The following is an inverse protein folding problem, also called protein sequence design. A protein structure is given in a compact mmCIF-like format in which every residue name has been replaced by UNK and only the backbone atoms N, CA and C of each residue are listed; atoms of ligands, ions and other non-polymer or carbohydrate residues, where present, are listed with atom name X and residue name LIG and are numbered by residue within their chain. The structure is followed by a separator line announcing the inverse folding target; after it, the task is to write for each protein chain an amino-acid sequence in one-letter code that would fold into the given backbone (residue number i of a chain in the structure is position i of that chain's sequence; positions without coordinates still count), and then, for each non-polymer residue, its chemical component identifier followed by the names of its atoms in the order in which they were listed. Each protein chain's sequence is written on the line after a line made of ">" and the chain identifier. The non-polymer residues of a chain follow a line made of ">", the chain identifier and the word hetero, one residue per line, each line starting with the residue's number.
data_IF_540787021019
#
_entry.id   IF_540787021019
#
_cell.length_a   1.000
_cell.length_b   1.000
_cell.length_c   1.000
_cell.angle_alpha   90.00
_cell.angle_beta   90.00
_cell.angle_gamma   90.00
#
_symmetry.space_group_name_H-M   'P 1'
#
loop_
_entity.id
_entity.type
_entity.pdbx_description
1 polymer ?
#
# COMPACT_ATOMS: atom_id res chain seq x y z
N UNK A 1 -95.87 -53.54 -50.31
CA UNK A 1 -94.90 -52.98 -50.82
C UNK A 1 -93.71 -52.87 -50.38
N UNK A 2 -92.54 -52.75 -50.70
CA UNK A 2 -91.34 -52.13 -50.84
C UNK A 2 -90.53 -52.25 -52.43
N UNK A 3 -90.64 -51.46 -53.30
CA UNK A 3 -89.47 -51.62 -54.39
C UNK A 3 -88.12 -51.53 -54.11
N UNK A 4 -87.62 -52.32 -54.16
CA UNK A 4 -86.00 -52.13 -54.35
C UNK A 4 -85.70 -51.72 -55.90
N UNK A 5 -85.41 -50.39 -55.70
CA UNK A 5 -84.44 -49.76 -56.66
C UNK A 5 -83.24 -50.54 -56.82
N UNK A 6 -82.35 -51.12 -57.53
CA UNK A 6 -81.34 -50.90 -58.18
C UNK A 6 -80.75 -49.91 -58.51
N UNK A 7 -80.05 -49.03 -58.26
CA UNK A 7 -78.90 -47.95 -58.48
C UNK A 7 -77.81 -48.55 -59.18
N UNK A 8 -77.92 -47.94 -60.70
CA UNK A 8 -76.26 -47.90 -61.42
C UNK A 8 -75.05 -47.40 -60.94
N UNK A 9 -74.70 -47.63 -59.84
CA UNK A 9 -73.33 -47.00 -59.13
C UNK A 9 -72.48 -47.85 -58.87
N UNK A 10 -72.10 -48.92 -60.67
CA UNK A 10 -71.10 -49.64 -61.23
C UNK A 10 -70.23 -48.50 -61.66
N UNK A 11 -70.32 -46.85 -62.45
CA UNK A 11 -69.56 -46.40 -63.37
C UNK A 11 -68.68 -45.45 -62.60
N UNK A 12 -69.26 -44.69 -61.68
CA UNK A 12 -68.31 -43.80 -61.31
C UNK A 12 -67.09 -43.72 -60.24
N UNK A 13 -67.10 -45.28 -59.23
CA UNK A 13 -66.24 -45.50 -58.55
C UNK A 13 -64.88 -46.04 -59.25
N UNK A 14 -65.17 -46.32 -60.24
CA UNK A 14 -63.72 -46.81 -61.15
C UNK A 14 -63.05 -45.22 -61.52
N UNK A 15 -63.61 -44.56 -61.90
CA UNK A 15 -63.28 -43.49 -62.66
C UNK A 15 -62.50 -42.10 -61.08
N UNK A 16 -63.11 -42.44 -59.63
CA UNK A 16 -62.72 -41.70 -59.14
C UNK A 16 -61.48 -42.46 -58.36
N UNK A 17 -61.65 -43.55 -58.25
CA UNK A 17 -60.39 -44.51 -58.08
C UNK A 17 -59.09 -44.31 -58.80
N UNK A 18 -59.25 -43.78 -60.45
CA UNK A 18 -58.64 -43.70 -61.22
C UNK A 18 -58.22 -42.08 -61.18
N UNK A 19 -58.97 -40.98 -60.89
CA UNK A 19 -58.68 -40.07 -60.26
C UNK A 19 -57.63 -40.07 -59.27
N UNK A 20 -58.34 -40.34 -58.03
CA UNK A 20 -56.92 -40.17 -57.36
C UNK A 20 -55.63 -40.98 -56.84
N UNK A 21 -55.70 -42.09 -58.02
CA UNK A 21 -54.36 -42.35 -58.12
C UNK A 21 -53.65 -41.34 -59.04
N UNK A 22 -54.08 -40.86 -60.16
CA UNK A 22 -53.48 -39.49 -60.87
C UNK A 22 -53.05 -38.77 -59.67
N UNK A 23 -54.09 -38.41 -58.79
CA UNK A 23 -53.53 -36.88 -57.77
C UNK A 23 -52.83 -37.77 -57.20
N UNK A 24 -52.47 -39.09 -56.46
CA UNK A 24 -51.60 -39.30 -55.67
C UNK A 24 -50.02 -39.29 -56.64
N UNK A 25 -50.42 -39.89 -57.93
CA UNK A 25 -49.09 -40.09 -58.29
C UNK A 25 -48.24 -38.59 -59.25
N UNK A 26 -49.42 -37.77 -58.98
CA UNK A 26 -48.59 -36.52 -59.27
C UNK A 26 -47.96 -35.95 -58.30
N UNK A 27 -48.91 -36.08 -57.05
CA UNK A 27 -48.06 -35.51 -55.48
C UNK A 27 -47.32 -36.06 -55.22
N UNK A 28 -47.18 -37.13 -55.19
CA UNK A 28 -45.94 -38.45 -54.67
C UNK A 28 -44.36 -37.77 -54.81
N UNK A 29 -44.22 -37.86 -56.02
CA UNK A 29 -42.84 -37.19 -56.81
C UNK A 29 -42.64 -35.20 -55.78
N UNK A 30 -43.56 -34.83 -56.02
CA UNK A 30 -43.56 -33.30 -55.54
C UNK A 30 -43.26 -33.57 -53.90
N UNK A 31 -44.22 -34.43 -52.95
CA UNK A 31 -43.73 -34.81 -51.60
C UNK A 31 -42.42 -35.67 -51.37
N UNK A 32 -41.92 -36.11 -52.21
CA UNK A 32 -40.33 -36.76 -52.30
C UNK A 32 -39.71 -35.93 -52.52
N UNK A 33 -39.50 -34.55 -53.43
CA UNK A 33 -38.90 -33.96 -53.38
C UNK A 33 -38.94 -33.04 -52.02
N UNK A 34 -40.07 -32.01 -51.61
CA UNK A 34 -39.66 -32.10 -50.80
C UNK A 34 -39.07 -32.16 -49.37
N UNK A 35 -39.09 -33.79 -49.01
CA UNK A 35 -38.82 -34.67 -47.76
C UNK A 35 -37.43 -34.46 -48.09
N UNK A 36 -36.87 -34.51 -49.43
CA UNK A 36 -35.36 -34.50 -49.91
C UNK A 36 -34.39 -33.19 -50.15
N UNK A 37 -35.28 -32.09 -50.03
CA UNK A 37 -35.07 -30.71 -49.67
C UNK A 37 -34.80 -30.34 -48.01
N UNK A 38 -35.90 -31.26 -47.31
CA UNK A 38 -35.99 -30.81 -46.14
C UNK A 38 -34.79 -31.56 -45.51
N UNK A 39 -34.45 -32.60 -45.70
CA UNK A 39 -33.24 -34.16 -45.35
C UNK A 39 -32.14 -33.07 -45.87
N UNK A 40 -31.47 -32.78 -46.75
CA UNK A 40 -31.01 -32.28 -47.06
C UNK A 40 -30.19 -30.91 -46.37
N UNK A 41 -31.21 -30.04 -46.39
CA UNK A 41 -31.40 -28.76 -44.87
C UNK A 41 -31.05 -29.30 -43.93
N UNK A 42 -31.75 -30.30 -43.33
CA UNK A 42 -31.60 -30.48 -42.10
C UNK A 42 -29.63 -31.26 -41.97
N UNK A 43 -29.46 -31.85 -43.23
CA UNK A 43 -28.22 -32.43 -43.32
C UNK A 43 -26.87 -30.95 -42.99
N UNK A 44 -27.76 -30.08 -43.98
CA UNK A 44 -26.60 -28.68 -43.82
C UNK A 44 -26.64 -28.05 -42.66
N UNK A 45 -27.31 -28.02 -42.02
CA UNK A 45 -27.34 -27.18 -40.90
C UNK A 45 -26.51 -27.58 -39.93
N UNK A 46 -26.76 -29.33 -39.68
CA UNK A 46 -26.45 -30.14 -38.74
C UNK A 46 -24.18 -29.68 -39.13
N UNK A 47 -23.82 -30.37 -40.36
CA UNK A 47 -22.29 -29.70 -40.88
C UNK A 47 -22.33 -28.37 -40.58
N UNK A 48 -23.13 -27.37 -40.97
CA UNK A 48 -22.91 -26.17 -40.56
C UNK A 48 -22.55 -25.76 -38.54
N UNK A 49 -23.05 -26.67 -37.98
CA UNK A 49 -23.55 -26.61 -36.32
C UNK A 49 -21.99 -27.29 -36.27
N UNK A 50 -21.60 -28.51 -36.42
CA UNK A 50 -20.27 -29.17 -36.39
C UNK A 50 -19.18 -28.10 -36.45
N UNK A 51 -19.05 -27.14 -37.61
CA UNK A 51 -18.31 -26.85 -38.18
C UNK A 51 -17.70 -25.72 -37.22
N UNK A 52 -19.13 -25.03 -36.31
CA UNK A 52 -19.05 -23.96 -35.48
C UNK A 52 -18.47 -24.71 -34.17
N UNK A 53 -18.59 -25.53 -33.64
CA UNK A 53 -18.25 -26.07 -32.73
C UNK A 53 -16.58 -26.10 -32.77
N UNK A 54 -16.05 -27.10 -33.93
CA UNK A 54 -14.65 -27.09 -34.09
C UNK A 54 -13.85 -25.55 -34.23
N UNK A 55 -14.61 -24.80 -34.76
CA UNK A 55 -14.02 -23.32 -34.69
C UNK A 55 -14.07 -22.24 -33.30
N UNK A 56 -15.45 -23.02 -32.85
CA UNK A 56 -15.09 -22.00 -31.28
C UNK A 56 -13.57 -22.81 -30.75
N UNK A 57 -13.37 -23.89 -30.63
CA UNK A 57 -12.60 -24.85 -30.18
C UNK A 57 -11.14 -24.20 -30.48
N UNK A 58 -11.36 -23.78 -31.79
CA UNK A 58 -10.07 -23.01 -32.75
C UNK A 58 -9.48 -22.07 -31.64
N UNK A 59 -10.96 -21.21 -31.49
CA UNK A 59 -11.06 -19.66 -31.14
C UNK A 59 -10.36 -19.71 -29.58
N UNK A 60 -10.76 -20.56 -28.94
CA UNK A 60 -10.16 -21.12 -27.62
C UNK A 60 -8.70 -21.33 -27.68
N UNK A 61 -8.11 -21.99 -28.24
CA UNK A 61 -7.13 -22.51 -28.69
C UNK A 61 -5.95 -21.40 -28.96
N UNK A 62 -6.33 -20.52 -30.27
CA UNK A 62 -5.70 -19.10 -30.51
C UNK A 62 -5.31 -18.60 -29.17
N UNK A 63 -6.43 -17.94 -28.31
CA UNK A 63 -6.49 -16.98 -27.12
C UNK A 63 -5.61 -17.57 -26.53
N UNK A 64 -5.80 -18.59 -26.11
CA UNK A 64 -4.37 -19.20 -24.99
C UNK A 64 -3.34 -19.27 -25.47
N UNK A 65 -2.97 -18.89 -26.32
CA UNK A 65 -1.58 -19.46 -27.44
C UNK A 65 -1.05 -18.27 -27.98
N UNK A 66 -1.75 -17.21 -27.97
CA UNK A 66 -1.21 -16.10 -29.26
C UNK A 66 -0.20 -15.83 -29.29
N UNK A 67 0.55 -15.75 -28.06
CA UNK A 67 2.15 -15.01 -27.90
C UNK A 67 2.95 -16.04 -28.58
N UNK A 68 2.46 -17.33 -28.93
CA UNK A 68 3.60 -18.15 -29.40
C UNK A 68 3.36 -18.67 -30.77
N UNK A 69 2.30 -18.19 -31.23
CA UNK A 69 1.78 -18.31 -32.79
C UNK A 69 2.02 -17.51 -33.47
N UNK A 70 2.31 -17.68 -34.42
CA UNK A 70 2.84 -17.02 -36.08
C UNK A 70 2.43 -17.41 -37.28
N UNK A 71 2.60 -18.70 -37.64
CA UNK A 71 2.01 -19.79 -38.25
C UNK A 71 2.15 -20.93 -37.80
N UNK A 72 0.94 -22.10 -38.02
CA UNK A 72 0.62 -23.16 -37.72
C UNK A 72 -0.13 -23.81 -38.07
N UNK A 73 -0.04 -25.15 -38.17
CA UNK A 73 -1.32 -26.30 -38.50
C UNK A 73 -1.65 -26.71 -37.52
N UNK A 74 -3.25 -26.70 -37.72
CA UNK A 74 -3.53 -27.57 -35.99
C UNK A 74 -5.03 -28.40 -36.72
N UNK A 75 -5.10 -29.23 -35.97
CA UNK A 75 -5.79 -30.38 -36.44
C UNK A 75 -6.43 -30.87 -35.40
N UNK A 76 -8.04 -31.46 -35.74
CA UNK A 76 -8.58 -32.05 -34.91
C UNK A 76 -8.08 -33.00 -33.38
N UNK A 77 -7.02 -33.60 -33.91
CA UNK A 77 -6.44 -34.82 -33.12
C UNK A 77 -6.00 -34.19 -31.39
N UNK A 78 -5.02 -32.43 -32.01
CA UNK A 78 -4.41 -31.85 -31.19
C UNK A 78 -5.40 -30.97 -30.46
N UNK A 79 -6.24 -30.33 -30.91
CA UNK A 79 -7.29 -30.18 -30.43
C UNK A 79 -7.81 -30.76 -28.62
N UNK A 80 -8.60 -32.21 -29.30
CA UNK A 80 -8.79 -33.36 -28.55
C UNK A 80 -7.53 -33.57 -27.22
N UNK A 81 -6.35 -33.60 -27.64
CA UNK A 81 -5.51 -34.11 -26.46
C UNK A 81 -5.04 -33.08 -26.31
N UNK A 82 -5.26 -31.43 -26.44
CA UNK A 82 -4.73 -30.09 -25.28
C UNK A 82 -5.50 -29.92 -24.49
N UNK A 83 -7.28 -30.40 -24.73
CA UNK A 83 -8.60 -30.52 -23.83
C UNK A 83 -9.54 -29.38 -24.59
N UNK A 84 -9.37 -28.79 -25.60
CA UNK A 84 -9.78 -27.60 -26.52
C UNK A 84 -11.72 -28.32 -27.15
N UNK A 85 -11.29 -29.57 -27.59
CA UNK A 85 -12.72 -30.60 -28.15
C UNK A 85 -12.50 -31.44 -27.29
N UNK A 86 -13.60 -32.61 -26.81
CA UNK A 86 -14.24 -33.11 -26.14
C UNK A 86 -13.40 -34.68 -27.19
N UNK A 87 -13.42 -35.82 -26.46
CA UNK A 87 -12.72 -37.31 -27.59
C UNK A 87 -13.62 -37.99 -27.81
N UNK A 88 -14.66 -37.55 -27.80
CA UNK A 88 -16.05 -38.01 -29.04
C UNK A 88 -16.16 -36.99 -29.82
N UNK A 89 -15.47 -35.95 -30.01
CA UNK A 89 -15.74 -35.19 -31.26
C UNK A 89 -15.81 -36.49 -32.58
N UNK A 90 -16.74 -36.25 -33.24
CA UNK A 90 -16.49 -37.08 -34.39
C UNK A 90 -16.54 -36.47 -35.88
N UNK A 91 -16.82 -37.41 -37.01
CA UNK A 91 -16.62 -36.67 -38.63
C UNK A 91 -17.94 -35.94 -37.93
N UNK A 92 -17.90 -34.75 -39.37
CA UNK A 92 -19.23 -34.04 -39.53
C UNK A 92 -20.01 -35.50 -40.46
N UNK A 93 -21.36 -34.87 -40.68
CA UNK A 93 -21.93 -35.55 -41.41
C UNK A 93 -22.29 -35.85 -42.87
N UNK A 94 -20.92 -35.33 -43.50
CA UNK A 94 -20.16 -35.87 -44.38
C UNK A 94 -19.17 -36.65 -44.54
N UNK A 95 -18.77 -37.07 -43.16
CA UNK A 95 -17.80 -37.50 -43.10
C UNK A 95 -16.16 -36.57 -42.97
N UNK A 96 -16.89 -35.82 -42.94
CA UNK A 96 -14.84 -34.78 -42.80
C UNK A 96 -14.55 -34.72 -41.88
N UNK A 97 -13.37 -34.46 -41.56
CA UNK A 97 -12.28 -33.66 -40.65
C UNK A 97 -12.37 -32.68 -40.72
N UNK A 98 -11.33 -31.70 -39.90
CA UNK A 98 -10.78 -30.32 -40.34
C UNK A 98 -9.35 -30.38 -39.56
N UNK A 99 -8.88 -29.32 -40.67
CA UNK A 99 -7.90 -28.60 -40.53
C UNK A 99 -7.46 -27.21 -40.32
N UNK A 100 -6.93 -26.41 -39.55
CA UNK A 100 -7.12 -25.60 -39.49
C UNK A 100 -5.30 -25.04 -39.84
N UNK A 101 -5.05 -23.50 -40.82
CA UNK A 101 -3.78 -22.89 -40.48
C UNK A 101 -3.85 -21.53 -40.05
N UNK A 102 -2.82 -21.18 -39.56
CA UNK A 102 -3.08 -20.05 -38.81
C UNK A 102 -1.61 -19.06 -39.67
N UNK A 103 -2.39 -17.96 -39.86
CA UNK A 103 -1.40 -16.93 -40.40
C UNK A 103 -1.18 -15.77 -39.47
N UNK A 104 -0.15 -14.53 -39.82
CA UNK A 104 0.19 -13.49 -39.00
C UNK A 104 -0.01 -12.49 -40.16
N UNK A 105 -1.47 -11.63 -40.18
CA UNK A 105 -1.49 -11.06 -41.11
C UNK A 105 -0.28 -9.58 -41.27
N UNK A 106 0.34 -9.64 -42.37
CA UNK A 106 1.64 -8.45 -42.52
C UNK A 106 1.26 -7.04 -42.00
N UNK A 107 0.08 -6.92 -42.95
CA UNK A 107 -0.66 -5.35 -42.80
C UNK A 107 -0.73 -4.99 -41.24
N UNK A 108 -1.90 -5.57 -40.50
CA UNK A 108 -2.35 -5.89 -39.08
C UNK A 108 -1.10 -6.30 -38.00
N UNK A 109 -0.81 -7.02 -38.15
CA UNK A 109 0.04 -7.88 -37.29
C UNK A 109 -0.23 -8.69 -36.71
N UNK A 110 -2.18 -9.22 -37.14
CA UNK A 110 -3.01 -9.98 -36.02
C UNK A 110 -3.06 -10.99 -36.94
N UNK A 111 -3.44 -12.48 -35.54
CA UNK A 111 -3.55 -13.62 -36.28
C UNK A 111 -4.92 -13.58 -37.13
N UNK A 112 -4.99 -14.71 -38.29
CA UNK A 112 -5.75 -14.92 -39.02
C UNK A 112 -6.06 -16.44 -38.88
N UNK A 113 -6.96 -17.10 -39.24
CA UNK A 113 -6.97 -18.52 -38.99
C UNK A 113 -8.00 -19.12 -40.08
N UNK A 114 -7.51 -20.11 -41.11
CA UNK A 114 -8.14 -20.39 -42.40
C UNK A 114 -8.75 -21.86 -41.71
N UNK A 115 -9.67 -22.53 -41.15
CA UNK A 115 -10.32 -23.63 -41.62
C UNK A 115 -10.77 -24.21 -42.65
N UNK A 116 -10.56 -25.61 -43.14
CA UNK A 116 -10.90 -26.51 -44.58
C UNK A 116 -11.21 -27.66 -43.67
N UNK A 117 -12.64 -28.04 -44.19
CA UNK A 117 -13.31 -29.31 -44.31
C UNK A 117 -12.23 -30.28 -44.80
N UNK A 118 -11.65 -31.90 -44.61
CA UNK A 118 -10.64 -32.68 -44.98
C UNK A 118 -11.29 -33.68 -44.87
N UNK A 119 -11.30 -34.97 -46.55
CA UNK A 119 -11.72 -36.30 -46.17
C UNK A 119 -12.96 -36.24 -46.71
N UNK A 120 -13.65 -37.69 -47.13
CA UNK A 120 -15.04 -37.81 -46.74
C UNK A 120 -15.89 -37.92 -48.03
N UNK A 121 -16.95 -37.65 -48.17
CA UNK A 121 -17.56 -36.80 -49.64
C UNK A 121 -17.84 -35.30 -49.81
N UNK A 122 -17.39 -35.48 -50.92
CA UNK A 122 -17.72 -34.31 -51.70
C UNK A 122 -19.22 -33.63 -51.94
N UNK A 123 -19.31 -32.31 -51.11
CA UNK A 123 -20.58 -31.52 -51.04
C UNK A 123 -20.83 -30.92 -52.61
N UNK A 124 -22.14 -31.43 -53.46
CA UNK A 124 -22.28 -30.53 -53.83
C UNK A 124 -22.54 -28.53 -54.18
N UNK A 125 -22.36 -28.01 -55.11
CA UNK A 125 -22.62 -26.56 -54.76
C UNK A 125 -23.29 -25.69 -54.15
N UNK A 126 -24.67 -26.35 -54.64
CA UNK A 126 -25.81 -26.05 -53.70
C UNK A 126 -25.26 -26.17 -52.17
N UNK A 127 -25.37 -27.49 -51.78
CA UNK A 127 -24.88 -27.51 -50.04
C UNK A 127 -23.56 -26.97 -49.47
N UNK A 128 -22.87 -26.44 -50.80
CA UNK A 128 -21.75 -25.76 -50.19
C UNK A 128 -22.05 -24.62 -49.70
N UNK A 129 -22.78 -24.07 -50.70
CA UNK A 129 -23.42 -22.25 -49.99
C UNK A 129 -24.35 -22.20 -49.43
N UNK A 130 -25.07 -23.22 -48.76
CA UNK A 130 -26.20 -23.42 -48.14
C UNK A 130 -25.62 -23.28 -46.54
N UNK A 131 -24.55 -24.70 -46.35
CA UNK A 131 -23.49 -24.62 -45.51
C UNK A 131 -22.70 -23.66 -45.14
N UNK A 132 -22.00 -23.24 -45.94
CA UNK A 132 -21.32 -21.63 -45.76
C UNK A 132 -22.07 -20.21 -45.00
N UNK A 133 -23.16 -20.07 -45.69
CA UNK A 133 -24.24 -19.51 -45.31
C UNK A 133 -24.65 -19.48 -43.79
N UNK A 134 -24.81 -20.60 -43.33
CA UNK A 134 -25.40 -21.09 -42.05
C UNK A 134 -24.58 -21.07 -40.98
N UNK A 135 -23.06 -21.29 -41.01
CA UNK A 135 -22.14 -21.17 -40.40
C UNK A 135 -21.99 -19.83 -39.55
N UNK A 136 -21.88 -19.59 -38.13
CA UNK A 136 -21.79 -18.47 -37.46
C UNK A 136 -20.45 -17.83 -37.49
N UNK A 137 -20.24 -16.64 -38.54
CA UNK A 137 -19.04 -16.14 -38.41
C UNK A 137 -19.11 -16.25 -40.22
N UNK A 138 -17.48 -15.98 -40.80
CA UNK A 138 -17.18 -15.96 -42.08
C UNK A 138 -16.73 -17.80 -42.54
N UNK A 139 -17.93 -18.04 -42.91
CA UNK A 139 -18.45 -19.23 -44.15
C UNK A 139 -18.11 -19.16 -45.00
N UNK A 140 -17.49 -20.46 -45.65
CA UNK A 140 -16.98 -20.24 -46.57
C UNK A 140 -17.22 -21.64 -47.39
N UNK A 141 -16.24 -21.63 -48.86
CA UNK A 141 -16.38 -23.23 -49.49
C UNK A 141 -15.35 -23.22 -50.87
N UNK A 142 -15.00 -24.28 -50.90
CA UNK A 142 -14.12 -24.48 -52.21
C UNK A 142 -14.74 -25.40 -53.92
N UNK A 143 -15.39 -24.16 -54.82
CA UNK A 143 -15.29 -25.07 -56.02
C UNK A 143 -14.35 -25.44 -56.92
N UNK A 144 -13.20 -24.96 -56.23
CA UNK A 144 -11.68 -25.11 -57.24
C UNK A 144 -11.09 -25.67 -55.69
N UNK A 145 -10.01 -26.53 -56.43
CA UNK A 145 -8.82 -26.84 -55.06
C UNK A 145 -7.80 -25.23 -54.95
N UNK A 146 -8.03 -25.23 -53.28
CA UNK A 146 -7.13 -24.48 -53.06
C UNK A 146 -7.47 -22.77 -52.79
N UNK A 147 -8.47 -22.55 -53.66
CA UNK A 147 -9.30 -21.37 -53.83
C UNK A 147 -10.82 -21.19 -52.75
N UNK A 148 -10.74 -20.18 -51.88
CA UNK A 148 -11.69 -20.77 -50.84
C UNK A 148 -12.82 -18.95 -51.42
N UNK A 149 -13.95 -19.23 -51.49
CA UNK A 149 -14.88 -18.31 -51.71
C UNK A 149 -15.81 -18.21 -50.35
N UNK A 150 -16.39 -17.48 -49.68
CA UNK A 150 -16.96 -16.94 -48.79
C UNK A 150 -18.55 -16.58 -49.16
N UNK A 151 -19.12 -17.27 -47.75
CA UNK A 151 -21.11 -17.10 -48.42
C UNK A 151 -21.16 -15.70 -49.22
N UNK A 152 -21.96 -16.03 -50.02
CA UNK A 152 -22.46 -14.96 -50.81
C UNK A 152 -21.43 -14.59 -51.58
N UNK A 153 -20.21 -14.73 -52.01
CA UNK A 153 -19.34 -13.80 -52.13
C UNK A 153 -18.45 -12.92 -51.49
N UNK A 154 -18.46 -12.84 -49.71
CA UNK A 154 -17.78 -11.46 -49.31
C UNK A 154 -16.79 -11.54 -49.46
N UNK A 155 -16.29 -13.07 -49.30
CA UNK A 155 -14.19 -12.68 -49.02
C UNK A 155 -13.53 -13.88 -50.19
N UNK A 156 -12.81 -14.00 -50.38
CA UNK A 156 -12.10 -14.51 -51.20
C UNK A 156 -10.66 -15.31 -50.00
N UNK A 157 -10.06 -16.27 -50.45
CA UNK A 157 -8.47 -16.59 -50.09
C UNK A 157 -7.93 -18.15 -50.56
N UNK A 158 -7.15 -18.19 -50.25
CA UNK A 158 -6.36 -19.94 -50.42
C UNK A 158 -6.03 -20.06 -49.48
N UNK A 159 -5.98 -21.00 -49.49
CA UNK A 159 -5.42 -22.37 -48.62
C UNK A 159 -3.87 -22.46 -48.54
N UNK A 160 -3.61 -22.58 -49.59
CA UNK A 160 -2.04 -22.13 -49.22
C UNK A 160 -1.32 -21.18 -48.59
N UNK A 161 -2.17 -19.62 -48.31
CA UNK A 161 -1.80 -18.90 -47.63
C UNK A 161 -1.36 -18.80 -46.17
N UNK A 162 -2.06 -19.89 -45.93
CA UNK A 162 -2.39 -20.57 -44.28
C UNK A 162 -1.69 -22.00 -44.31
N UNK A 163 -1.02 -22.49 -45.24
CA UNK A 163 0.01 -23.74 -45.22
C UNK A 163 -0.78 -25.05 -44.90
N UNK A 164 -2.40 -25.19 -46.10
CA UNK A 164 -3.10 -25.94 -45.27
C UNK A 164 -3.55 -26.31 -47.26
N UNK A 165 -3.99 -27.56 -47.30
CA UNK A 165 -4.56 -27.83 -48.26
C UNK A 165 -6.34 -27.93 -48.05
N UNK A 166 -6.67 -27.07 -49.17
CA UNK A 166 -8.75 -27.26 -48.90
C UNK A 166 -9.17 -27.47 -50.34
N UNK A 167 -9.21 -28.48 -50.72
CA UNK A 167 -10.03 -29.56 -51.71
C UNK A 167 -11.60 -29.04 -52.44
N UNK A 168 -11.53 -28.81 -53.68
CA UNK A 168 -13.08 -28.93 -53.99
C UNK A 168 -14.03 -30.14 -53.30
N UNK A 169 -15.18 -29.28 -53.36
CA UNK A 169 -16.30 -30.13 -52.45
C UNK A 169 -16.14 -29.88 -51.20
N UNK A 170 -15.41 -29.10 -50.67
CA UNK A 170 -15.51 -28.94 -48.79
C UNK A 170 -15.83 -27.69 -48.51
N UNK A 171 -16.11 -27.49 -47.14
CA UNK A 171 -16.37 -26.18 -46.76
C UNK A 171 -15.02 -25.56 -46.23
N UNK A 172 -15.05 -24.00 -45.85
CA UNK A 172 -14.30 -23.95 -45.13
C UNK A 172 -14.74 -22.43 -44.23
N UNK A 173 -14.16 -22.25 -43.15
CA UNK A 173 -14.34 -21.03 -42.46
C UNK A 173 -13.27 -19.98 -41.57
N UNK A 174 -13.26 -18.75 -41.95
CA UNK A 174 -11.94 -18.14 -41.40
C UNK A 174 -12.43 -16.92 -40.67
N UNK A 175 -11.38 -16.84 -39.60
CA UNK A 175 -11.39 -15.63 -38.47
C UNK A 175 -10.12 -15.21 -38.95
N UNK A 176 -10.64 -13.48 -38.80
CA UNK A 176 -9.97 -12.67 -39.18
C UNK A 176 -10.00 -11.67 -37.86
N UNK A 177 -8.98 -10.82 -37.12
CA UNK A 177 -8.99 -9.57 -36.34
C UNK A 177 -9.74 -9.83 -35.15
N UNK A 178 -11.02 -9.08 -34.77
CA UNK A 178 -11.34 -9.21 -33.05
C UNK A 178 -11.96 -10.78 -32.92
N UNK A 179 -11.84 -11.12 -33.87
CA UNK A 179 -12.52 -12.85 -33.64
C UNK A 179 -11.22 -13.72 -33.33
N UNK A 180 -10.21 -13.18 -32.85
CA UNK A 180 -8.78 -13.90 -32.56
C UNK A 180 -8.27 -12.77 -31.33
N UNK A 181 -8.87 -11.60 -31.34
CA UNK A 181 -8.33 -10.67 -30.43
C UNK A 181 -7.94 -11.24 -29.06
N UNK A 182 -6.63 -11.07 -28.38
CA UNK A 182 -6.42 -11.51 -27.20
C UNK A 182 -6.99 -10.94 -26.39
N UNK A 183 -7.56 -11.84 -24.88
CA UNK A 183 -8.55 -11.49 -24.08
C UNK A 183 -8.07 -10.68 -22.92
N UNK A 184 -7.59 -9.25 -23.40
CA UNK A 184 -6.65 -8.20 -23.11
C UNK A 184 -7.92 -8.05 -22.00
N UNK A 185 -9.35 -8.14 -21.22
CA UNK A 185 -10.17 -7.86 -20.79
C UNK A 185 -9.83 -8.45 -19.40
N UNK A 186 -9.53 -7.62 -18.39
CA UNK A 186 -9.64 -8.38 -17.00
C UNK A 186 -10.87 -8.40 -16.68
N UNK A 187 -11.98 -8.80 -16.91
CA UNK A 187 -13.57 -9.06 -16.67
C UNK A 187 -13.65 -9.61 -16.05
N UNK A 188 -14.13 -9.88 -14.05
CA UNK A 188 -14.68 -10.85 -13.63
C UNK A 188 -15.82 -10.82 -12.97
N UNK A 189 -16.28 -11.84 -12.43
CA UNK A 189 -17.59 -11.83 -11.62
C UNK A 189 -17.36 -13.17 -10.60
N UNK A 190 -17.69 -12.58 -9.41
CA UNK A 190 -17.99 -13.78 -8.33
C UNK A 190 -18.66 -15.02 -8.87
N UNK A 191 -17.93 -16.04 -9.56
CA UNK A 191 -18.70 -17.69 -9.53
C UNK A 191 -19.05 -18.19 -8.43
N UNK A 192 -20.42 -18.62 -7.97
CA UNK A 192 -20.29 -19.54 -6.64
C UNK A 192 -20.36 -20.54 -6.80
N UNK A 193 -19.69 -21.22 -5.49
CA UNK A 193 -19.28 -22.67 -5.61
C UNK A 193 -17.90 -22.99 -6.37
N UNK A 194 -17.23 -22.02 -7.12
CA UNK A 194 -16.02 -22.45 -7.76
C UNK A 194 -14.58 -21.10 -7.01
N UNK A 195 -13.97 -21.24 -6.28
CA UNK A 195 -13.15 -20.59 -5.57
C UNK A 195 -11.90 -20.50 -6.59
N UNK A 196 -11.63 -21.50 -7.18
CA UNK A 196 -10.45 -21.64 -8.18
C UNK A 196 -10.85 -20.10 -8.88
N UNK A 197 -12.21 -20.26 -10.09
CA UNK A 197 -12.17 -19.83 -10.82
C UNK A 197 -12.21 -18.15 -9.92
N UNK A 198 -12.25 -17.59 -8.83
CA UNK A 198 -12.63 -16.22 -7.82
C UNK A 198 -10.87 -16.22 -7.73
N UNK A 199 -10.07 -17.21 -7.79
CA UNK A 199 -8.94 -17.06 -7.34
C UNK A 199 -7.83 -16.21 -8.74
N UNK A 200 -6.75 -15.62 -8.48
CA UNK A 200 -5.59 -15.61 -8.98
C UNK A 200 -4.25 -16.39 -8.74
N UNK A 201 -3.90 -16.70 -9.87
CA UNK A 201 -2.54 -17.79 -9.53
C UNK A 201 -1.10 -17.31 -9.80
N UNK A 202 -0.36 -15.90 -9.96
CA UNK A 202 0.25 -15.32 -10.20
C UNK A 202 0.26 -13.90 -9.92
N UNK A 203 0.60 -12.74 -10.05
CA UNK A 203 1.29 -11.30 -10.03
C UNK A 203 0.14 -10.65 -10.92
N UNK A 204 -0.60 -9.76 -10.37
CA UNK A 204 -0.89 -8.90 -11.77
C UNK A 204 -0.09 -7.79 -12.01
N UNK A 205 1.03 -7.53 -12.69
CA UNK A 205 1.34 -6.28 -13.03
C UNK A 205 0.13 -5.46 -14.12
N UNK A 206 0.07 -3.82 -12.78
CA UNK A 206 -0.80 -2.90 -13.51
C UNK A 206 0.01 -1.67 -14.45
N UNK A 207 1.68 -2.20 -14.53
CA UNK A 207 2.13 -1.16 -15.67
C UNK A 207 1.85 0.27 -15.55
N UNK A 208 2.42 0.76 -14.53
CA UNK A 208 2.34 1.84 -13.64
C UNK A 208 0.79 2.23 -13.91
N UNK A 209 -0.18 1.62 -13.68
CA UNK A 209 -1.83 2.17 -14.08
C UNK A 209 -2.48 1.83 -12.65
N UNK A 210 -3.16 2.91 -12.32
CA UNK A 210 -4.05 3.29 -10.97
C UNK A 210 -5.02 1.75 -10.94
N UNK A 211 -5.33 1.80 -9.82
CA UNK A 211 -6.58 0.73 -9.18
C UNK A 211 -7.09 1.64 -8.14
N UNK A 212 -8.43 1.84 -8.63
CA UNK A 212 -9.13 3.10 -7.63
C UNK A 212 -10.64 2.41 -7.51
N UNK A 213 -11.20 2.85 -5.89
CA UNK A 213 -12.12 2.45 -5.81
C UNK A 213 -12.31 0.93 -4.73
N UNK A 214 -10.92 0.71 -4.08
CA UNK A 214 -10.94 -0.63 -4.02
C UNK A 214 -11.97 -0.36 -2.35
N UNK A 215 -12.73 -1.43 -2.28
CA UNK A 215 -13.57 -1.38 -0.98
C UNK A 215 -12.42 -1.85 0.40
N UNK A 216 -11.96 -2.99 -0.25
CA UNK A 216 -10.81 -3.42 0.74
C UNK A 216 -9.53 -4.22 0.49
N UNK A 217 -8.25 -4.15 0.65
CA UNK A 217 -7.02 -4.92 0.02
C UNK A 217 -6.64 -5.54 1.76
N UNK A 218 -6.59 -6.58 0.98
CA UNK A 218 -5.61 -7.55 2.74
C UNK A 218 -4.53 -8.62 1.91
N UNK A 219 -3.67 -8.43 2.89
CA UNK A 219 -2.20 -8.75 2.09
C UNK A 219 -1.14 -9.11 3.16
N UNK A 220 -0.03 -9.84 3.30
CA UNK A 220 1.02 -9.98 4.09
C UNK A 220 2.02 -8.71 4.10
N UNK A 221 2.13 -7.76 2.74
CA UNK A 221 3.21 -7.14 2.65
C UNK A 221 2.47 -6.12 1.80
N UNK A 222 2.73 -4.49 2.02
CA UNK A 222 2.00 -3.36 1.60
C UNK A 222 3.62 -2.24 1.32
N UNK A 223 3.82 -1.89 0.09
CA UNK A 223 5.43 -1.52 -0.29
C UNK A 223 4.62 -0.34 -1.35
N UNK A 224 5.02 1.02 -0.94
CA UNK A 224 4.58 2.49 -1.23
C UNK A 224 5.75 2.81 -1.75
N UNK A 225 6.34 3.36 -3.45
CA UNK A 225 7.65 4.18 -3.43
C UNK A 225 6.99 5.71 -3.13
N UNK A 226 5.88 6.21 -3.09
CA UNK A 226 5.46 7.61 -2.57
C UNK A 226 4.48 7.87 -1.31
N UNK A 227 3.89 9.09 -1.32
CA UNK A 227 2.83 9.56 -0.05
C UNK A 227 1.61 8.06 0.08
N UNK A 228 1.62 7.99 1.28
CA UNK A 228 0.85 7.12 2.12
C UNK A 228 -0.08 8.43 2.15
N UNK A 229 -1.83 8.58 1.92
CA UNK A 229 -2.45 9.42 2.45
C UNK A 229 -3.66 8.90 3.11
N UNK A 230 -3.80 8.86 4.75
CA UNK A 230 -4.60 7.95 5.41
C UNK A 230 -4.81 8.03 6.55
N UNK A 231 -6.15 8.28 7.29
CA UNK A 231 -6.42 8.98 8.79
C UNK A 231 -6.22 8.07 9.54
N UNK A 232 -5.43 6.64 9.48
CA UNK A 232 -4.76 6.21 10.48
C UNK A 232 -3.78 4.88 9.98
N UNK A 233 -2.84 4.89 10.52
CA UNK A 233 -1.54 4.09 9.54
C UNK A 233 -1.14 2.98 10.40
N UNK A 234 -1.31 2.43 11.32
CA UNK A 234 -1.02 0.97 12.28
C UNK A 234 -2.11 0.31 13.13
N UNK A 235 -2.35 -0.88 13.04
CA UNK A 235 -3.30 -1.12 14.12
C UNK A 235 -3.06 -2.54 14.35
N UNK A 236 -1.95 -3.58 14.15
CA UNK A 236 -1.85 -4.35 14.80
C UNK A 236 -2.11 -4.56 16.45
N UNK A 237 -2.69 -5.38 17.27
CA UNK A 237 -3.54 -5.74 18.34
C UNK A 237 -3.75 -4.42 18.98
N UNK A 238 -4.68 -3.47 18.14
CA UNK A 238 -4.64 -2.00 18.46
C UNK A 238 -3.84 -1.13 19.02
N UNK A 239 -2.78 -0.93 18.22
CA UNK A 239 -1.40 -0.44 19.00
C UNK A 239 -1.38 0.54 17.64
N UNK A 240 -0.54 1.51 17.19
CA UNK A 240 0.00 1.88 16.06
C UNK A 240 -0.16 4.07 16.12
N UNK A 241 -0.38 4.41 15.33
CA UNK A 241 -0.20 5.72 15.20
C UNK A 241 -1.77 6.24 14.37
N UNK A 242 -1.73 7.93 14.96
CA UNK A 242 -3.54 8.19 14.40
C UNK A 242 -3.10 9.70 14.02
N UNK A 243 -3.81 10.53 13.21
CA UNK A 243 -4.36 11.98 12.84
C UNK A 243 -5.65 11.98 13.18
N UNK A 244 -6.34 11.99 14.43
CA UNK A 244 -7.98 12.42 14.42
C UNK A 244 -7.77 14.30 14.16
N UNK A 245 -7.05 14.65 13.97
CA UNK A 245 -6.83 16.34 13.92
C UNK A 245 -5.58 16.64 12.96
N UNK A 246 -5.72 18.03 12.40
CA UNK A 246 -4.65 18.24 11.42
C UNK A 246 -3.59 18.67 12.13
N UNK A 247 -3.43 18.28 13.65
CA UNK A 247 -2.57 19.32 14.44
C UNK A 247 -1.56 18.26 15.02
N UNK A 248 -1.90 16.99 15.62
CA UNK A 248 -1.96 16.18 16.67
C UNK A 248 -1.20 15.15 15.53
N UNK A 249 -0.55 13.92 15.88
CA UNK A 249 0.09 12.58 15.29
C UNK A 249 -0.20 12.00 17.46
N UNK A 250 -1.13 10.75 17.37
CA UNK A 250 -1.32 10.13 18.67
C UNK A 250 -0.92 8.62 18.46
N UNK A 251 -0.52 8.09 19.31
CA UNK A 251 -0.17 7.19 19.79
C UNK A 251 -1.22 6.15 20.31
N UNK A 252 -2.23 5.33 19.06
CA UNK A 252 -3.47 4.92 19.80
C UNK A 252 -3.42 3.76 21.08
N UNK A 253 -4.63 4.10 21.81
CA UNK A 253 -4.89 4.04 23.29
C UNK A 253 -4.05 4.37 24.08
N UNK A 254 -3.65 5.63 23.67
CA UNK A 254 -2.65 6.19 24.40
C UNK A 254 -0.98 4.97 24.86
N UNK A 255 -0.62 4.33 24.35
CA UNK A 255 0.42 3.44 24.55
C UNK A 255 1.51 3.87 24.16
N UNK A 256 2.24 3.74 24.72
CA UNK A 256 3.71 4.33 24.76
C UNK A 256 4.42 4.34 23.40
N UNK A 257 5.24 4.79 23.06
CA UNK A 257 6.62 4.89 22.03
C UNK A 257 7.97 4.80 22.52
N UNK A 258 8.69 3.44 22.04
CA UNK A 258 9.51 3.13 22.45
C UNK A 258 10.49 3.11 21.51
N UNK A 259 11.95 3.80 21.62
CA UNK A 259 13.23 4.20 20.17
C UNK A 259 14.10 3.68 20.57
N UNK A 260 14.90 2.70 19.89
CA UNK A 260 15.88 2.76 20.24
C UNK A 260 17.17 3.46 19.94
N UNK A 261 16.93 4.66 19.06
CA UNK A 261 17.36 6.25 18.69
C UNK A 261 16.73 7.12 19.21
N UNK A 262 17.31 8.08 19.03
CA UNK A 262 16.73 9.44 19.45
C UNK A 262 15.51 10.11 18.62
N UNK A 263 14.54 10.44 19.56
CA UNK A 263 13.47 11.97 19.35
C UNK A 263 14.14 12.67 19.60
N UNK A 264 14.34 13.80 17.73
CA UNK A 264 14.37 14.95 18.08
C UNK A 264 12.97 15.18 17.58
N UNK A 265 12.29 16.07 18.76
CA UNK A 265 11.46 16.82 18.66
C UNK A 265 11.42 18.37 18.85
N UNK A 266 10.73 19.25 18.50
CA UNK A 266 10.56 20.75 19.25
C UNK A 266 10.66 20.43 20.48
N UNK A 267 9.02 20.44 20.68
CA UNK A 267 8.85 20.23 22.66
C UNK A 267 8.54 18.55 22.71
N UNK A 268 8.99 18.29 23.75
CA UNK A 268 8.68 17.19 24.26
C UNK A 268 8.18 17.02 25.76
N UNK A 269 6.77 17.17 25.67
CA UNK A 269 6.18 17.13 26.83
C UNK A 269 5.86 15.33 27.11
N UNK A 270 6.16 15.50 28.68
CA UNK A 270 6.01 13.86 29.38
C UNK A 270 6.13 14.42 30.78
N UNK A 271 5.30 13.56 32.00
CA UNK A 271 5.34 13.15 33.09
C UNK A 271 6.44 12.82 33.66
N UNK A 272 7.29 12.13 33.13
CA UNK A 272 8.75 11.80 33.16
C UNK A 272 9.58 11.51 31.83
N UNK A 273 10.96 12.27 32.10
CA UNK A 273 11.60 12.11 31.12
C UNK A 273 12.96 11.07 31.74
N UNK A 274 12.90 10.10 31.38
CA UNK A 274 14.15 9.25 32.02
C UNK A 274 15.34 9.21 30.50
N UNK A 275 16.71 9.70 30.25
CA UNK A 275 17.37 9.28 29.67
C UNK A 275 19.20 9.59 30.45
N UNK A 276 19.84 9.40 29.59
CA UNK A 276 21.39 9.01 29.84
C UNK A 276 21.83 10.50 30.72
N UNK A 277 21.71 11.16 29.44
CA UNK A 277 21.58 12.87 29.76
C UNK A 277 20.77 13.70 29.00
N UNK A 278 20.45 14.69 29.66
CA UNK A 278 19.36 15.89 29.54
C UNK A 278 20.11 17.33 28.84
N UNK A 279 20.33 17.38 27.40
CA UNK A 279 20.98 18.96 27.09
C UNK A 279 20.04 19.56 27.06
N UNK A 280 20.28 20.84 27.43
CA UNK A 280 19.57 22.17 26.54
C UNK A 280 20.38 22.71 26.59
N UNK A 281 20.32 23.36 24.34
CA UNK A 281 20.88 24.67 24.41
C UNK A 281 20.79 25.85 24.74
N UNK A 282 19.66 25.98 25.51
CA UNK A 282 19.40 27.51 26.42
C UNK A 282 18.93 27.41 27.61
N UNK A 283 17.90 27.55 28.43
CA UNK A 283 17.78 27.67 30.10
C UNK A 283 17.10 26.38 30.09
N UNK A 284 17.42 25.71 31.45
CA UNK A 284 17.11 24.22 32.03
C UNK A 284 16.33 25.14 33.11
N UNK A 285 14.71 24.92 33.13
CA UNK A 285 14.07 25.84 34.38
C UNK A 285 12.96 24.56 34.70
N UNK A 286 13.08 24.63 35.95
CA UNK A 286 11.74 23.49 37.13
C UNK A 286 10.86 24.74 37.18
N UNK A 287 9.52 24.38 37.66
CA UNK A 287 8.29 25.15 38.32
C UNK A 287 8.60 24.74 40.06
N UNK A 288 9.33 23.68 39.86
CA UNK A 288 9.33 23.72 41.86
C UNK A 288 10.98 23.72 41.97
N UNK A 289 11.46 22.34 41.92
CA UNK A 289 12.41 22.27 42.33
C UNK A 289 13.39 21.28 41.06
N UNK A 290 14.86 21.45 41.49
CA UNK A 290 15.77 20.83 40.37
C UNK A 290 16.63 19.98 41.25
N UNK A 291 16.27 18.79 41.02
CA UNK A 291 16.62 17.23 42.30
C UNK A 291 17.80 16.41 41.70
N UNK A 292 18.92 16.82 42.31
CA UNK A 292 20.16 16.35 42.18
C UNK A 292 20.35 14.98 43.03
N UNK A 293 20.49 14.08 42.01
CA UNK A 293 20.57 12.80 43.24
C UNK A 293 21.57 12.53 43.22
N UNK A 294 23.14 12.89 42.64
CA UNK A 294 24.24 12.46 42.93
C UNK A 294 24.63 13.25 44.07
N UNK A 295 25.18 12.40 45.12
CA UNK A 295 26.23 12.75 45.85
C UNK A 295 27.69 13.09 45.79
N UNK A 296 28.22 14.34 45.51
CA UNK A 296 29.46 14.86 45.57
C UNK A 296 30.11 14.66 46.96
N UNK A 297 31.25 14.63 47.18
CA UNK A 297 32.25 14.66 48.26
C UNK A 297 33.16 16.20 48.53
N UNK A 298 32.65 17.10 49.49
CA UNK A 298 33.76 18.13 49.31
C UNK A 298 35.09 17.96 49.41
N UNK A 299 36.22 18.90 48.72
CA UNK A 299 37.59 18.47 48.64
C UNK A 299 37.88 17.54 47.55
N UNK A 300 36.54 16.51 47.40
CA UNK A 300 37.34 15.67 45.94
C UNK A 300 37.23 15.93 44.05
N UNK A 301 37.64 15.35 43.78
CA UNK A 301 38.25 16.08 42.24
C UNK A 301 36.52 15.61 41.12
N UNK A 302 36.72 16.71 40.49
CA UNK A 302 35.29 16.81 39.91
C UNK A 302 36.05 17.23 38.49
N UNK A 303 34.72 17.15 37.26
CA UNK A 303 35.41 17.46 35.69
C UNK A 303 34.21 17.52 35.20
N UNK A 304 33.88 18.33 34.67
CA UNK A 304 34.47 19.49 33.94
C UNK A 304 34.46 20.91 35.25
N UNK A 305 35.14 21.82 35.17
CA UNK A 305 34.37 23.07 35.80
C UNK A 305 33.85 23.53 35.66
N UNK A 306 32.53 23.75 36.95
CA UNK A 306 31.19 24.42 36.55
C UNK A 306 30.04 23.54 36.85
N UNK A 307 30.06 22.19 36.71
CA UNK A 307 29.09 21.31 37.77
C UNK A 307 28.65 21.82 38.52
N UNK A 308 27.44 22.14 39.01
CA UNK A 308 26.53 22.32 40.02
C UNK A 308 26.16 20.55 40.31
N UNK A 309 26.05 20.56 41.81
CA UNK A 309 25.98 18.88 42.98
C UNK A 309 25.62 19.44 44.31
N UNK A 310 25.41 18.30 45.22
CA UNK A 310 25.25 18.37 46.43
C UNK A 310 25.86 17.32 46.88
N UNK A 311 26.31 17.28 48.34
CA UNK A 311 26.74 16.82 49.52
C UNK A 311 25.51 15.90 49.94
N UNK A 312 26.00 15.03 50.92
CA UNK A 312 25.07 14.08 51.65
C UNK A 312 23.75 14.52 52.17
N UNK A 313 24.93 16.10 52.72
CA UNK A 313 23.44 16.76 53.59
C UNK A 313 22.44 17.68 52.85
N UNK A 314 22.80 17.87 51.44
CA UNK A 314 22.25 18.63 50.89
C UNK A 314 22.88 19.73 50.94
N UNK A 315 23.86 20.03 51.04
CA UNK A 315 25.15 21.55 51.11
C UNK A 315 25.19 21.42 49.12
N UNK A 316 24.75 22.84 48.68
CA UNK A 316 25.50 22.75 47.23
C UNK A 316 26.84 23.02 47.34
N UNK A 317 27.50 22.26 46.14
CA UNK A 317 28.46 21.92 45.52
C UNK A 317 28.78 22.24 44.38
N UNK A 318 29.66 23.03 44.39
CA UNK A 318 30.27 23.43 42.67
C UNK A 318 31.94 23.30 42.54
N UNK A 319 31.72 22.60 41.09
CA UNK A 319 33.21 21.87 40.90
C UNK A 319 34.19 23.26 40.30
N UNK A 320 34.88 23.67 40.85
CA UNK A 320 36.05 25.05 40.46
C UNK A 320 37.06 24.06 40.86
N UNK A 321 38.08 24.34 39.68
CA UNK A 321 39.58 24.29 39.59
C UNK A 321 39.46 22.55 39.81
N UNK A 322 39.03 21.61 39.56
CA UNK A 322 38.97 20.26 39.26
C UNK A 322 38.21 19.76 40.44
N UNK A 323 37.83 20.48 41.64
CA UNK A 323 37.49 20.32 43.04
C UNK A 323 36.43 20.70 43.45
N UNK A 324 35.91 19.61 43.69
CA UNK A 324 34.57 19.77 44.74
C UNK A 324 34.45 20.74 46.07
N UNK A 325 34.00 22.25 45.61
CA UNK A 325 34.22 23.05 46.83
C UNK A 325 32.21 23.51 47.21
N UNK A 326 32.48 23.72 48.46
CA UNK A 326 31.35 23.83 49.24
C UNK A 326 31.80 25.52 48.74
N UNK A 327 30.10 26.37 48.78
CA UNK A 327 29.93 27.85 49.10
C UNK A 327 30.10 28.12 50.70
N UNK A 328 31.44 28.26 50.81
CA UNK A 328 31.62 28.75 52.50
C UNK A 328 31.74 30.45 52.16
N UNK A 329 31.11 30.82 53.65
CA UNK A 329 31.32 32.53 53.52
C UNK A 329 32.34 32.39 54.65
N UNK A 330 33.62 32.65 54.30
CA UNK A 330 35.00 32.83 54.80
C UNK A 330 34.69 34.34 55.56
N UNK A 331 34.77 33.67 57.25
CA UNK A 331 34.72 35.29 58.21
C UNK A 331 36.35 35.12 59.11
N UNK A 332 36.39 36.38 59.31
CA UNK A 332 37.62 36.41 60.24
C UNK A 332 36.96 37.07 61.24
N UNK A 333 37.63 37.07 62.56
CA UNK A 333 37.76 38.11 63.64
C UNK A 333 39.05 39.22 63.67
N UNK A 334 38.90 40.51 63.78
CA UNK A 334 39.96 40.89 64.24
C UNK A 334 40.11 41.45 65.66
N UNK A 335 40.60 41.69 66.85
CA UNK A 335 40.78 42.27 68.33
C UNK A 335 41.80 43.19 68.36
N UNK A 336 40.71 44.58 68.75
CA UNK A 336 41.92 45.94 69.15
C UNK A 336 41.92 46.01 70.72
N UNK A 337 42.70 45.88 71.36
CA UNK A 337 42.78 46.88 72.79
C UNK A 337 42.90 48.54 72.66
N UNK A 338 42.19 49.19 73.42
CA UNK A 338 42.30 50.44 72.68
C UNK A 338 42.75 50.74 74.86
N UNK A 339 43.75 51.76 74.62
CA UNK A 339 44.43 52.23 76.18
C UNK A 339 43.58 53.06 76.32
N UNK A 340 43.58 54.13 77.83
CA UNK A 340 43.32 55.61 77.95
C UNK A 340 43.80 56.64 77.05
N UNK A 341 43.02 57.45 76.71
CA UNK A 341 42.88 58.47 76.39
C UNK A 341 43.11 58.61 74.64
N UNK A 342 42.52 57.30 74.38
CA UNK A 342 42.43 57.17 72.39
C UNK A 342 41.37 57.87 71.93
N UNK A 343 41.35 58.56 71.12
CA UNK A 343 40.71 59.61 70.08
C UNK A 343 40.78 59.44 68.84
N UNK A 344 39.58 59.01 68.21
CA UNK A 344 39.32 59.01 67.17
C UNK A 344 40.27 58.13 65.98
N UNK A 345 40.70 56.81 66.92
CA UNK A 345 42.11 55.53 66.33
C UNK A 345 40.85 54.70 65.15
N UNK A 346 41.45 54.96 64.17
CA UNK A 346 41.27 54.10 63.28
C UNK A 346 41.62 52.77 63.40
N UNK A 347 40.33 51.67 63.56
CA UNK A 347 41.12 50.05 63.73
C UNK A 347 40.78 49.71 61.98
N UNK A 348 40.53 50.44 60.66
CA UNK A 348 40.59 49.77 60.07
C UNK A 348 38.96 49.31 59.27
N UNK A 349 39.23 48.84 58.41
CA UNK A 349 37.64 48.28 57.21
C UNK A 349 37.33 47.38 57.85
N UNK A 350 36.01 46.91 58.65
CA UNK A 350 35.27 46.16 58.79
C UNK A 350 34.00 45.62 58.73
N UNK A 351 33.26 44.50 58.64
CA UNK A 351 31.83 44.15 58.40
C UNK A 351 30.75 44.92 59.68
N UNK A 352 31.78 44.31 60.99
CA UNK A 352 30.86 45.10 61.96
C UNK A 352 32.20 45.25 62.87
N UNK A 353 31.83 46.01 64.02
CA UNK A 353 32.86 46.35 65.12
C UNK A 353 32.03 45.97 66.24
N UNK A 354 32.05 45.99 67.42
CA UNK A 354 31.06 45.69 69.11
C UNK A 354 32.43 45.90 69.85
N UNK A 355 32.19 46.41 71.03
CA UNK A 355 32.74 46.49 72.24
C UNK A 355 32.62 45.04 72.81
N UNK A 356 33.84 44.35 72.61
CA UNK A 356 33.60 42.42 73.97
C UNK A 356 34.40 42.50 75.30
N UNK A 357 35.06 43.73 75.69
CA UNK A 357 35.54 44.23 76.83
C UNK A 357 35.31 45.47 77.53
N UNK A 358 34.63 45.59 78.19
CA UNK A 358 34.50 47.02 78.77
C UNK A 358 35.25 47.03 80.17
N UNK A 359 35.71 47.89 80.44
CA UNK A 359 36.76 47.61 81.92
C UNK A 359 36.00 49.00 82.56
N UNK A 360 34.84 48.88 83.76
CA UNK A 360 34.14 49.89 84.48
C UNK A 360 35.31 50.87 85.51
N UNK A 361 35.93 51.46 85.17
CA UNK A 361 36.21 53.19 85.84
C UNK A 361 35.26 54.04 86.36
N UNK A 362 35.11 54.50 87.43
CA UNK A 362 33.61 55.54 87.59
C UNK A 362 33.12 56.48 86.31
N UNK A 363 32.31 56.35 85.99
CA UNK A 363 31.30 56.18 84.89
C UNK A 363 31.45 57.99 84.32
N UNK A 364 32.23 58.39 83.62
CA UNK A 364 31.75 59.60 82.88
C UNK A 364 32.94 60.17 81.73
N UNK A 365 33.95 58.88 81.30
CA UNK A 365 34.53 59.10 80.45
C UNK A 365 33.76 58.95 79.19
N UNK A 366 34.20 59.53 77.76
CA UNK A 366 33.35 59.03 76.64
C UNK A 366 34.01 57.87 76.04
N UNK A 367 33.45 56.85 75.43
CA UNK A 367 33.79 55.64 74.82
C UNK A 367 32.63 55.49 73.37
N UNK A 368 33.21 55.51 72.73
CA UNK A 368 32.35 55.35 71.70
C UNK A 368 32.98 54.57 70.06
N UNK A 369 32.68 53.53 69.86
CA UNK A 369 32.55 52.76 68.70
C UNK A 369 31.66 53.09 67.45
N UNK A 370 32.34 53.57 66.44
CA UNK A 370 31.65 54.09 65.01
C UNK A 370 32.15 54.02 63.61
N UNK A 371 31.22 53.65 63.00
CA UNK A 371 32.15 53.73 61.51
C UNK A 371 31.70 54.62 60.87
N UNK A 372 32.61 55.16 59.56
CA UNK A 372 32.09 56.11 58.80
C UNK A 372 31.34 55.20 57.23
N UNK A 373 30.65 56.08 56.64
CA UNK A 373 30.23 55.69 55.08
C UNK A 373 30.76 54.64 54.46
N UNK A 374 32.74 54.54 54.49
CA UNK A 374 33.66 53.40 54.00
C UNK A 374 33.61 52.24 54.51
N UNK A 375 32.62 52.22 56.04
CA UNK A 375 33.15 50.77 57.04
C UNK A 375 34.66 50.86 57.24
N UNK A 376 34.92 52.29 56.85
CA UNK A 376 36.36 52.48 58.53
C UNK A 376 35.91 52.60 59.99
N UNK A 377 36.22 51.59 60.79
CA UNK A 377 35.80 51.72 62.03
C UNK A 377 36.66 52.52 63.02
N UNK A 378 36.13 53.56 63.66
CA UNK A 378 36.65 54.08 64.38
C UNK A 378 36.47 53.93 66.29
N UNK A 379 37.65 54.12 67.17
CA UNK A 379 37.07 54.07 68.43
C UNK A 379 38.00 55.14 69.59
N UNK A 380 36.97 55.66 70.44
CA UNK A 380 37.25 56.60 71.14
C UNK A 380 37.42 55.79 72.76
N UNK A 381 38.36 56.41 73.35
CA UNK A 381 38.53 56.14 74.64
C UNK A 381 38.82 57.56 75.79
N UNK A 382 38.44 58.24 76.15
CA UNK A 382 39.00 59.88 76.24
C UNK A 382 37.90 60.30 77.62
N UNK A 383 38.82 60.93 78.42
CA UNK A 383 38.41 61.58 79.57
C UNK A 383 37.00 62.61 79.32
N UNK A 384 36.34 62.98 79.99
CA UNK A 384 35.40 64.30 79.62
C UNK A 384 34.83 64.60 81.15
N UNK A 385 35.48 66.07 80.59
CA UNK A 385 35.06 67.31 81.72
C UNK A 385 36.37 66.34 83.21
N UNK A 386 35.80 66.38 84.33
CA UNK A 386 36.82 65.84 85.21
C UNK A 386 36.23 64.54 85.69
N UNK A 387 36.27 63.94 84.66
CA UNK A 387 35.72 62.37 84.18
C UNK A 387 37.18 61.53 84.01
N UNK A 388 38.01 60.21 84.44
CA UNK A 388 38.70 60.00 83.49
C UNK A 388 38.47 58.34 82.62
N UNK A 389 39.12 58.56 81.85
CA UNK A 389 38.86 57.73 80.42
C UNK A 389 38.61 56.45 81.00
N UNK A 390 37.97 55.84 80.93
CA UNK A 390 37.50 53.90 81.50
C UNK A 390 39.20 53.54 81.16
N UNK A 391 38.73 52.06 81.83
CA UNK A 391 40.65 51.71 81.51
C UNK A 391 40.63 50.74 80.29
N UNK A 392 41.68 49.88 79.87
CA UNK A 392 41.68 49.35 78.78
C UNK A 392 40.23 48.75 78.26
N UNK A 393 40.07 49.05 76.94
CA UNK A 393 38.43 48.60 76.61
C UNK A 393 38.95 47.50 75.15
N UNK A 394 38.11 46.67 74.85
CA UNK A 394 38.39 45.98 73.59
C UNK A 394 37.37 45.77 72.87
N UNK A 395 37.75 46.08 71.99
CA UNK A 395 36.73 45.55 70.40
C UNK A 395 37.33 44.76 69.59
N UNK A 396 36.03 43.86 69.24
CA UNK A 396 36.36 42.99 68.26
C UNK A 396 35.53 43.25 66.39
N UNK A 397 36.18 42.93 65.89
CA UNK A 397 35.37 42.95 64.73
C UNK A 397 35.68 41.98 63.69
N UNK A 398 34.83 41.79 63.00
CA UNK A 398 34.40 41.33 62.00
C UNK A 398 34.74 41.32 60.74
N UNK A 399 35.38 40.40 59.65
CA UNK A 399 36.05 40.68 58.72
C UNK A 399 34.97 39.53 57.47
N UNK A 400 34.37 40.60 57.06
CA UNK A 400 33.78 39.30 55.78
C UNK A 400 34.58 40.02 54.64
N UNK A 401 34.73 39.19 53.45
CA UNK A 401 35.15 38.91 52.08
C UNK A 401 34.02 40.70 51.11
N UNK A 402 35.18 41.24 50.70
CA UNK A 402 34.39 42.51 50.56
C UNK A 402 33.65 43.59 51.61
N UNK A 403 34.25 43.51 52.76
CA UNK A 403 33.99 44.46 53.87
C UNK A 403 34.66 45.70 53.01
N UNK A 404 33.61 46.92 53.46
CA UNK A 404 33.87 48.06 52.77
C UNK A 404 33.91 48.27 51.18
N UNK A 405 33.64 47.56 50.09
CA UNK A 405 32.87 47.43 48.86
C UNK A 405 31.47 47.79 48.79
#
# INVERSE_FOLDING_TARGET
>A
MKKFRLDDDKGFILLEILAGLIVIGIATPMIYSEIEDWLNEQLYQSAALHADEYNNAIKNYVADKTSSLSSKTITVNELIQQGYLNNGFSRSPFGHSYITGIRKNNLSGRLEALTCTTGGQDIKEDGLRRIAGQINGLGGFMLQNNSVTGAFGGWTDLGSNYQITCNKGHIAMRMAGKDLEESDRLYRYSVPGRPDLNRMHTGIDMNNNSITNINEASGKNARFSGDVTSNRWLHPNGGGFTMTDSQWIRAVNNKGITTEGEIKGGTVRGQTVTGGTVRSDGRLTAGEYLQLNGIANAGTHCSPDGLVGRDNSGAILQCQSGIWTTTKMNFTTSTYNIGKNTRNLSIGVHAYCSWTYLNGSPFGGFQQIYADKNKVWYVNNYAWGNYESGGTITVTCLNLPGAGI
#
